data_IF_412530045577
#
_entry.id   IF_412530045577
#
_cell.length_a   1.000
_cell.length_b   1.000
_cell.length_c   1.000
_cell.angle_alpha   90.00
_cell.angle_beta   90.00
_cell.angle_gamma   90.00
#
_symmetry.space_group_name_H-M   'P 1'
#
loop_
_entity.id
_entity.type
_entity.pdbx_description
1 polymer ?
#
# COMPACT_ATOMS: atom_id res chain seq x y z
N UNK A 1 -4.24 3.80 -5.29
CA UNK A 1 -4.80 3.56 -3.88
C UNK A 1 -6.21 3.90 -3.38
N UNK A 2 -6.63 2.81 -3.00
CA UNK A 2 -8.40 2.91 -2.64
C UNK A 2 -8.82 3.98 -2.07
N UNK A 3 -9.98 4.59 -1.83
CA UNK A 3 -10.63 5.46 -1.08
C UNK A 3 -9.80 5.23 0.57
N UNK A 4 -10.01 4.23 1.09
CA UNK A 4 -9.50 4.04 2.50
C UNK A 4 -8.64 2.99 2.34
N UNK A 5 -7.92 2.90 3.61
CA UNK A 5 -6.99 1.99 4.17
C UNK A 5 -7.31 1.40 5.33
N UNK A 6 -7.34 -0.21 5.44
CA UNK A 6 -7.73 -0.10 7.23
C UNK A 6 -6.45 -0.55 7.55
N UNK A 7 -6.92 -0.34 9.03
CA UNK A 7 -5.53 -0.46 10.16
C UNK A 7 -5.87 -1.67 10.46
N UNK A 8 -5.01 -2.65 10.83
CA UNK A 8 -4.89 -3.68 11.64
C UNK A 8 -4.39 -3.29 12.94
N UNK A 9 -4.92 -3.88 14.20
CA UNK A 9 -4.50 -4.12 15.31
C UNK A 9 -4.34 -5.68 15.76
N UNK A 10 -3.12 -5.67 16.05
CA UNK A 10 -3.11 -6.88 16.69
C UNK A 10 -3.71 -7.37 18.10
N UNK A 11 -3.51 -6.55 18.71
CA UNK A 11 -4.33 -5.77 20.26
C UNK A 11 -5.93 -6.42 20.15
N UNK A 12 -6.50 -6.26 19.55
CA UNK A 12 -8.11 -6.11 19.33
C UNK A 12 -8.50 -7.89 19.30
N UNK A 13 -8.05 -8.43 18.84
CA UNK A 13 -7.94 -10.16 18.97
C UNK A 13 -6.69 -10.84 20.06
N UNK A 14 -5.70 -10.45 19.79
CA UNK A 14 -4.67 -11.52 20.68
C UNK A 14 -4.18 -10.24 21.70
N UNK A 15 -4.74 -9.20 22.46
CA UNK A 15 -4.21 -8.99 23.35
C UNK A 15 -2.66 -8.19 22.71
N UNK A 16 -1.89 -7.71 24.40
CA UNK A 16 -0.76 -7.26 24.39
C UNK A 16 0.31 -9.03 23.54
N UNK A 17 0.60 -7.74 22.29
CA UNK A 17 1.49 -8.68 21.53
C UNK A 17 2.76 -7.98 21.05
N UNK A 18 3.77 -8.69 20.52
CA UNK A 18 4.76 -8.00 19.82
C UNK A 18 4.79 -7.16 18.50
N UNK A 19 3.49 -6.95 18.37
CA UNK A 19 2.88 -6.05 17.15
C UNK A 19 3.87 -7.07 15.67
N UNK A 20 3.89 -8.41 15.77
CA UNK A 20 4.36 -8.89 14.69
C UNK A 20 3.53 -10.45 14.45
N UNK A 21 3.53 -10.61 13.06
CA UNK A 21 2.89 -11.36 12.73
C UNK A 21 3.07 -12.77 12.23
N UNK A 22 2.93 -13.73 13.55
CA UNK A 22 3.74 -15.33 13.83
C UNK A 22 2.71 -16.45 13.52
N UNK A 23 1.81 -16.25 14.11
CA UNK A 23 0.54 -17.30 13.74
C UNK A 23 -0.06 -17.27 12.66
N UNK A 24 -0.74 -18.78 12.48
CA UNK A 24 -2.01 -18.79 11.20
C UNK A 24 -3.28 -18.11 11.93
N UNK A 25 -3.72 -18.05 13.07
CA UNK A 25 -4.83 -16.89 13.32
C UNK A 25 -4.25 -15.39 13.34
N UNK A 26 -3.21 -15.03 13.66
CA UNK A 26 -2.69 -13.75 13.02
C UNK A 26 -2.71 -13.19 11.68
N UNK A 27 -2.34 -14.52 10.58
CA UNK A 27 -2.32 -13.97 9.39
C UNK A 27 -3.91 -13.93 9.04
N UNK A 28 -4.39 -14.94 9.46
CA UNK A 28 -6.50 -14.85 9.18
C UNK A 28 -6.97 -13.64 9.40
N UNK A 29 -6.70 -13.20 10.83
CA UNK A 29 -6.75 -11.90 11.55
C UNK A 29 -6.90 -10.86 10.74
N UNK A 30 -5.51 -10.69 9.62
CA UNK A 30 -5.12 -9.84 8.80
C UNK A 30 -5.51 -9.59 7.78
N UNK A 31 -5.61 -10.85 6.98
CA UNK A 31 -6.56 -11.24 5.63
C UNK A 31 -7.85 -10.53 6.14
N UNK A 32 -8.55 -10.53 6.65
CA UNK A 32 -10.02 -10.04 7.34
C UNK A 32 -10.12 -8.71 7.05
N UNK A 33 -8.99 -8.06 7.62
CA UNK A 33 -8.99 -6.43 7.61
C UNK A 33 -8.87 -5.92 6.25
N UNK A 34 -8.06 -7.07 5.68
CA UNK A 34 -7.96 -6.32 4.58
C UNK A 34 -8.75 -6.37 3.04
N UNK A 35 -9.40 -7.36 3.71
CA UNK A 35 -10.63 -7.57 2.75
C UNK A 35 -9.97 -8.04 1.26
N UNK A 36 -11.19 -7.16 -0.20
CA UNK A 36 -10.60 -6.96 -0.84
C UNK A 36 -9.86 -5.70 -1.02
N UNK A 37 -9.30 -5.32 -0.36
CA UNK A 37 -7.96 -4.15 -0.60
C UNK A 37 -6.80 -4.99 -0.86
N UNK A 38 -6.10 -4.01 -1.31
CA UNK A 38 -4.50 -4.17 -1.65
C UNK A 38 -3.25 -3.91 -0.43
N UNK A 39 -4.29 -2.76 0.50
CA UNK A 39 -2.45 -2.30 1.33
C UNK A 39 -3.92 -2.58 2.90
N UNK A 40 -3.03 -2.86 3.77
CA UNK A 40 -3.41 -2.76 5.26
C UNK A 40 -2.65 -2.27 6.15
N UNK A 41 -2.64 -1.44 6.75
CA UNK A 41 -1.76 -1.04 8.23
C UNK A 41 -1.36 -1.56 8.98
N UNK A 42 -0.46 -1.80 9.73
CA UNK A 42 0.23 -2.76 10.85
C UNK A 42 0.66 -1.61 12.11
N UNK A 43 -0.57 -1.61 12.90
CA UNK A 43 -0.42 -0.29 14.37
C UNK A 43 1.04 -0.58 14.91
N UNK A 44 1.64 0.31 14.98
CA UNK A 44 2.90 0.65 15.65
C UNK A 44 4.13 -0.55 15.19
N UNK A 45 3.86 -0.81 13.36
CA UNK A 45 4.49 -1.92 13.01
C UNK A 45 5.35 -1.50 11.30
N UNK A 46 4.00 -0.94 10.42
CA UNK A 46 4.18 -0.94 9.13
C UNK A 46 2.86 -1.21 8.57
N UNK A 47 3.48 -1.79 6.97
CA UNK A 47 2.03 -2.11 6.43
C UNK A 47 2.31 -3.44 5.53
N UNK A 48 1.45 -3.80 4.67
CA UNK A 48 1.26 -4.84 3.75
C UNK A 48 0.95 -4.84 2.64
N UNK A 49 1.14 -5.46 2.09
CA UNK A 49 1.05 -5.05 0.32
C UNK A 49 0.81 -6.25 -0.22
N UNK A 50 -0.56 -6.43 -1.11
CA UNK A 50 -0.90 -7.58 -1.95
C UNK A 50 -1.03 -7.28 -3.12
N UNK A 51 -0.17 -8.03 -4.25
CA UNK A 51 -0.58 -7.58 -5.82
C UNK A 51 -0.62 -8.94 -6.65
N UNK A 52 -0.78 -8.99 -7.79
CA UNK A 52 -0.78 -10.12 -8.59
C UNK A 52 0.71 -10.63 -9.39
N UNK A 53 1.94 -9.47 -9.36
CA UNK A 53 3.03 -10.07 -9.79
C UNK A 53 3.90 -9.13 -8.48
N UNK A 54 5.07 -9.17 -8.74
CA UNK A 54 6.06 -8.08 -8.24
C UNK A 54 6.62 -6.67 -8.27
N UNK A 55 6.79 -6.71 -10.10
CA UNK A 55 6.42 -5.53 -10.23
C UNK A 55 5.15 -4.47 -9.82
N UNK A 56 3.72 -5.07 -10.12
CA UNK A 56 3.03 -4.41 -9.17
C UNK A 56 2.91 -4.32 -7.85
N UNK A 57 3.47 -5.19 -6.86
CA UNK A 57 3.51 -5.11 -5.64
C UNK A 57 4.66 -3.69 -5.38
N UNK A 58 5.76 -3.62 -6.21
CA UNK A 58 6.74 -2.67 -5.86
C UNK A 58 6.70 -1.08 -6.45
N UNK A 59 5.71 -0.88 -7.70
CA UNK A 59 4.72 0.41 -7.79
C UNK A 59 4.27 0.84 -6.58
N UNK A 60 2.94 -0.36 -6.16
CA UNK A 60 1.86 -0.11 -5.12
C UNK A 60 3.13 0.51 -3.88
N UNK A 61 3.75 -0.44 -3.43
CA UNK A 61 4.83 0.14 -2.15
C UNK A 61 5.42 1.62 -2.46
N UNK A 62 5.82 1.53 -3.50
CA UNK A 62 6.59 3.06 -3.70
C UNK A 62 6.10 4.40 -3.79
N UNK A 63 4.61 4.21 -4.33
CA UNK A 63 4.07 4.91 -4.74
C UNK A 63 2.88 5.36 -3.45
N UNK A 64 2.56 3.73 -2.72
CA UNK A 64 1.56 4.27 -1.39
C UNK A 64 2.82 4.96 -0.28
N UNK A 65 4.20 4.47 -0.19
CA UNK A 65 4.85 5.61 0.33
C UNK A 65 5.25 7.23 0.07
N UNK A 66 5.60 7.42 -0.77
CA UNK A 66 5.38 8.79 -1.20
C UNK A 66 4.01 9.66 -1.54
N UNK A 67 3.05 8.84 -1.84
CA UNK A 67 1.47 9.85 -1.43
C UNK A 67 0.97 9.73 -0.05
N UNK A 68 1.87 9.05 0.88
CA UNK A 68 1.58 8.92 2.37
C UNK A 68 2.70 10.04 2.73
N UNK A 69 3.52 10.40 2.60
CA UNK A 69 4.37 11.31 2.86
C UNK A 69 4.11 12.84 2.38
N UNK A 70 3.77 12.94 1.02
CA UNK A 70 3.22 14.28 -0.02
C UNK A 70 1.75 14.43 0.87
N UNK A 71 0.73 13.34 1.62
CA UNK A 71 -0.39 13.97 2.26
C UNK A 71 -0.03 14.55 3.88
N UNK A 72 0.68 13.59 4.23
CA UNK A 72 1.05 14.14 5.11
C UNK A 72 1.79 15.60 5.81
N UNK A 73 2.67 15.80 4.48
CA UNK A 73 2.98 17.00 4.23
C UNK A 73 1.86 18.20 3.76
N UNK A 74 0.89 17.90 3.19
CA UNK A 74 0.00 18.63 2.50
C UNK A 74 -0.86 19.08 3.62
N UNK A 75 -1.22 18.18 4.63
CA UNK A 75 -2.06 18.20 5.88
C UNK A 75 -1.06 19.69 6.94
N UNK A 76 0.53 18.98 6.65
CA UNK A 76 0.70 20.17 7.71
C UNK A 76 0.44 21.62 7.10
N UNK A 77 0.59 21.30 5.80
CA UNK A 77 1.35 22.92 5.26
C UNK A 77 -0.24 23.51 4.98
N UNK A 78 -1.52 22.69 4.82
CA UNK A 78 -3.20 23.46 4.46
C UNK A 78 -3.70 23.58 5.72
N UNK A 79 -2.86 23.48 7.19
CA UNK A 79 -3.73 23.56 8.30
C UNK A 79 -4.80 22.53 8.69
N UNK A 80 -4.23 21.57 8.47
CA UNK A 80 -5.26 20.28 8.46
C UNK A 80 -6.31 19.84 7.14
N UNK A 81 -6.28 21.03 5.70
CA UNK A 81 -7.35 21.28 5.00
C UNK A 81 -6.59 20.88 3.06
N UNK A 82 -7.07 19.47 3.20
CA UNK A 82 -6.46 18.80 1.83
C UNK A 82 -7.77 18.63 0.87
N UNK A 83 -7.89 18.59 -0.14
CA UNK A 83 -9.04 18.37 -0.98
C UNK A 83 -8.52 16.66 -1.30
N UNK A 84 -9.13 15.96 -0.90
CA UNK A 84 -8.93 14.38 -1.17
C UNK A 84 -9.69 13.73 -3.12
N UNK A 85 -9.04 12.89 -3.20
CA UNK A 85 -9.64 12.47 -4.72
C UNK A 85 -11.10 12.28 -4.04
N UNK A 86 -12.00 12.48 -5.56
CA UNK A 86 -13.60 11.94 -5.27
C UNK A 86 -13.32 10.46 -5.46
N UNK A 87 -14.31 9.57 -5.25
CA UNK A 87 -14.61 8.33 -5.29
C UNK A 87 -14.57 7.61 -7.06
N UNK A 88 -14.90 8.66 -8.10
CA UNK A 88 -14.78 8.45 -9.38
C UNK A 88 -13.45 8.90 -10.10
N UNK A 89 -12.62 9.86 -9.38
CA UNK A 89 -11.19 10.29 -9.29
C UNK A 89 -10.18 8.89 -8.56
N UNK A 90 -10.63 8.35 -8.07
CA UNK A 90 -10.06 7.26 -7.19
C UNK A 90 -9.94 5.83 -8.14
N UNK A 91 -11.27 5.56 -8.73
CA UNK A 91 -12.05 4.93 -9.40
C UNK A 91 -10.95 4.70 -11.19
N UNK A 92 -11.19 5.86 -11.56
CA UNK A 92 -9.87 6.46 -12.89
C UNK A 92 -8.71 5.95 -12.50
N UNK A 93 -7.91 6.39 -11.25
CA UNK A 93 -6.85 6.43 -11.05
C UNK A 93 -6.48 4.38 -11.06
N UNK A 94 -7.33 3.68 -9.87
CA UNK A 94 -7.10 2.72 -10.63
C UNK A 94 -7.26 1.20 -11.47
N UNK A 95 -8.31 2.07 -12.42
CA UNK A 95 -8.24 1.71 -13.58
C UNK A 95 -7.04 1.90 -14.45
N UNK A 96 -6.43 2.76 -14.45
CA UNK A 96 -5.13 3.16 -15.29
C UNK A 96 -3.97 2.32 -14.76
N UNK A 97 -3.94 2.38 -13.54
CA UNK A 97 -3.07 1.47 -12.91
C UNK A 97 -3.50 0.09 -13.38
N UNK A 98 -4.11 -0.50 -13.81
CA UNK A 98 -4.89 -1.78 -14.10
C UNK A 98 -4.46 -2.05 -15.52
N UNK A 99 -3.59 -0.86 -16.45
CA UNK A 99 -3.66 -1.08 -17.75
C UNK A 99 -2.19 -2.42 -18.10
N UNK A 100 -2.40 -3.13 -19.00
CA UNK A 100 -0.85 -4.27 -18.91
C UNK A 100 0.00 -3.05 -19.47
N UNK A 101 1.43 -2.88 -18.72
CA UNK A 101 2.43 -2.30 -19.12
C UNK A 101 2.92 -1.12 -18.43
N UNK A 102 2.26 -0.85 -18.01
CA UNK A 102 2.17 0.13 -16.92
C UNK A 102 3.37 0.33 -16.03
N UNK A 103 3.29 -0.94 -15.35
CA UNK A 103 4.12 -1.15 -14.21
C UNK A 103 5.90 -1.74 -14.76
N UNK A 104 5.76 -1.57 -15.99
CA UNK A 104 7.07 -1.87 -16.92
C UNK A 104 7.94 -1.03 -16.70
N UNK A 105 7.90 0.49 -17.37
CA UNK A 105 8.45 0.89 -17.26
C UNK A 105 9.20 1.80 -15.61
N UNK A 106 8.46 2.09 -14.73
CA UNK A 106 8.98 2.18 -13.23
C UNK A 106 10.05 1.03 -12.73
N UNK A 107 9.39 -0.07 -13.07
CA UNK A 107 10.23 -1.47 -13.07
C UNK A 107 11.84 -1.33 -13.52
N UNK A 108 11.63 -1.31 -15.04
CA UNK A 108 12.75 -1.45 -15.30
C UNK A 108 14.03 -0.05 -14.71
N UNK A 109 13.02 0.85 -14.60
CA UNK A 109 14.02 1.69 -13.73
C UNK A 109 14.45 1.57 -12.89
N UNK A 110 13.71 1.34 -11.29
CA UNK A 110 14.29 1.03 -10.43
C UNK A 110 15.35 -0.36 -10.47
N UNK A 111 14.76 -1.65 -11.56
CA UNK A 111 16.12 -2.72 -11.31
C UNK A 111 16.98 -2.01 -12.17
N UNK A 112 17.22 -1.31 -13.10
CA UNK A 112 18.51 -0.80 -13.58
C UNK A 112 19.01 0.10 -12.47
N UNK A 113 18.63 0.89 -12.06
CA UNK A 113 19.10 1.70 -10.81
C UNK A 113 19.59 1.02 -9.18
N UNK A 114 19.37 -0.56 -9.35
CA UNK A 114 20.10 -1.10 -8.27
C UNK A 114 20.96 -2.12 -9.03
N UNK A 115 21.35 -2.38 -10.00
CA UNK A 115 21.85 -3.22 -11.21
C UNK A 115 21.22 -4.68 -11.32
N UNK A 116 19.79 -4.79 -11.58
CA UNK A 116 19.07 -6.09 -11.68
C UNK A 116 20.02 -6.18 -13.40
N UNK A 117 19.91 -7.28 -13.90
CA UNK A 117 19.85 -7.37 -15.14
C UNK A 117 18.37 -7.40 -16.19
N UNK A 118 18.60 -7.19 -17.19
CA UNK A 118 17.21 -7.14 -18.03
C UNK A 118 16.57 -8.69 -17.82
N UNK A 119 15.43 -9.03 -17.32
CA UNK A 119 14.68 -9.65 -17.32
C UNK A 119 14.52 -10.99 -16.57
N UNK A 120 14.69 -10.39 -14.82
CA UNK A 120 14.42 -10.53 -13.65
C UNK A 120 12.80 -10.83 -12.66
#
# INVERSE_FOLDING_TARGET
MGADVPVWDSADEFGDTPMSISTLDQAASIARTLGDGRVALLRGHGALFVAGSLPELALLGVYTHENAQLLATSHLLGGGKVKHLSEGEVAESNRMLSIPGRTVRPWQAWSAAIGMPDGG
#
